data_IF_138911199938
#
_entry.id   IF_138911199938
#
_cell.length_a   1.000
_cell.length_b   1.000
_cell.length_c   1.000
_cell.angle_alpha   90.00
_cell.angle_beta   90.00
_cell.angle_gamma   90.00
#
_symmetry.space_group_name_H-M   'P 1'
#
loop_
_entity.id
_entity.type
_entity.pdbx_description
1 polymer ?
#
# COMPACT_ATOMS: atom_id res chain seq x y z
N UNK A 1 49.29 5.34 -27.11
CA UNK A 1 48.78 4.13 -26.01
C UNK A 1 49.39 2.87 -26.31
N UNK A 2 50.15 2.44 -25.14
CA UNK A 2 50.59 1.32 -25.06
C UNK A 2 49.62 -0.23 -24.96
N UNK A 3 50.03 -1.27 -25.86
CA UNK A 3 48.76 -2.49 -25.22
C UNK A 3 48.10 -2.65 -23.94
N UNK A 4 48.90 -2.62 -23.10
CA UNK A 4 47.96 -2.15 -21.63
C UNK A 4 47.42 -1.37 -21.06
N UNK A 5 47.59 -0.01 -21.79
CA UNK A 5 46.81 1.05 -21.51
C UNK A 5 45.45 1.00 -22.62
N UNK A 6 45.27 0.07 -23.63
CA UNK A 6 44.58 0.00 -24.71
C UNK A 6 43.45 -0.71 -23.68
N UNK A 7 43.89 -2.18 -23.07
CA UNK A 7 43.32 -3.17 -22.31
C UNK A 7 42.59 -1.95 -20.93
N UNK A 8 43.63 -1.22 -20.12
CA UNK A 8 43.47 -0.95 -19.36
C UNK A 8 41.59 0.07 -19.67
N UNK A 9 41.63 0.79 -20.67
CA UNK A 9 40.55 1.69 -21.15
C UNK A 9 39.67 0.61 -21.85
N UNK A 10 39.75 -0.21 -21.37
CA UNK A 10 38.84 -1.46 -22.21
C UNK A 10 38.08 -1.86 -21.42
N UNK A 11 38.52 -2.43 -20.06
CA UNK A 11 38.36 -2.51 -19.04
C UNK A 11 37.10 -2.06 -18.24
N UNK A 12 37.47 -0.15 -18.19
CA UNK A 12 37.04 0.73 -17.94
C UNK A 12 35.65 1.00 -18.53
N UNK A 13 35.82 0.98 -19.83
CA UNK A 13 34.01 0.98 -20.56
C UNK A 13 33.13 -0.18 -20.19
N UNK A 14 34.11 -1.61 -19.68
CA UNK A 14 32.77 -2.07 -19.19
C UNK A 14 32.55 -2.07 -17.79
N UNK A 15 33.36 -1.77 -16.78
CA UNK A 15 32.79 -1.18 -15.56
C UNK A 15 32.08 0.30 -15.19
N UNK A 16 32.21 1.34 -16.33
CA UNK A 16 31.21 2.30 -16.77
C UNK A 16 29.88 1.74 -17.13
N UNK A 17 30.14 0.73 -18.25
CA UNK A 17 28.65 0.20 -18.48
C UNK A 17 27.75 -0.48 -17.60
N UNK A 18 28.89 -0.98 -16.65
CA UNK A 18 27.74 -2.02 -15.91
C UNK A 18 26.94 -1.05 -14.38
N UNK A 19 27.83 0.06 -14.39
CA UNK A 19 27.48 0.67 -13.07
C UNK A 19 26.25 1.59 -13.53
N UNK A 20 26.53 2.28 -14.65
CA UNK A 20 25.24 3.59 -15.14
C UNK A 20 25.01 3.44 -16.86
N UNK A 21 24.88 1.93 -17.01
CA UNK A 21 24.18 1.59 -18.19
C UNK A 21 24.71 2.09 -19.33
N UNK A 22 23.90 2.74 -20.14
CA UNK A 22 23.55 3.76 -21.42
C UNK A 22 23.93 5.28 -20.51
N UNK A 23 25.06 6.05 -20.47
CA UNK A 23 25.77 7.57 -20.14
C UNK A 23 24.68 8.49 -20.34
N UNK A 24 24.22 9.61 -19.78
CA UNK A 24 23.48 10.73 -20.28
C UNK A 24 23.89 11.76 -20.45
N UNK A 25 25.07 11.75 -19.66
CA UNK A 25 26.41 13.07 -20.50
C UNK A 25 27.22 12.70 -19.71
N UNK A 26 28.41 13.72 -20.43
CA UNK A 26 29.50 13.44 -20.28
C UNK A 26 30.13 13.60 -18.41
N UNK A 27 29.62 14.29 -17.83
CA UNK A 27 29.85 14.48 -16.43
C UNK A 27 29.49 13.27 -15.73
N UNK A 28 28.14 12.45 -16.00
CA UNK A 28 28.19 11.23 -15.34
C UNK A 28 29.00 10.10 -15.95
N UNK A 29 29.71 10.29 -16.34
CA UNK A 29 31.15 9.65 -17.01
C UNK A 29 32.16 10.03 -16.16
N UNK A 30 32.43 11.50 -16.39
CA UNK A 30 33.27 12.20 -15.30
C UNK A 30 33.91 11.09 -13.84
N UNK A 31 32.39 11.91 -13.23
CA UNK A 31 31.86 10.94 -11.63
C UNK A 31 31.83 9.81 -11.57
N UNK A 32 31.79 8.81 -13.06
CA UNK A 32 31.16 7.15 -12.40
C UNK A 32 33.19 7.08 -12.39
N UNK A 33 34.30 7.80 -13.22
CA UNK A 33 35.50 7.15 -13.09
C UNK A 33 36.50 7.85 -11.71
N UNK A 34 35.63 8.96 -11.68
CA UNK A 34 36.48 9.41 -9.94
C UNK A 34 35.57 8.64 -8.63
N UNK A 35 34.52 8.13 -9.00
CA UNK A 35 34.12 6.89 -7.88
C UNK A 35 34.66 6.02 -8.07
N UNK A 36 35.35 5.69 -9.42
CA UNK A 36 36.09 4.10 -9.38
C UNK A 36 37.54 4.53 -8.58
N UNK A 37 37.95 5.62 -8.16
CA UNK A 37 39.16 6.10 -7.57
C UNK A 37 39.93 6.30 -8.25
N UNK A 38 39.80 6.49 -9.63
CA UNK A 38 40.85 7.03 -11.24
C UNK A 38 41.51 8.73 -11.11
N UNK A 39 42.50 9.05 -10.46
CA UNK A 39 42.86 10.76 -10.44
C UNK A 39 43.29 10.82 -11.59
N UNK A 40 43.81 12.19 -11.56
CA UNK A 40 44.28 13.12 -12.85
C UNK A 40 45.35 11.99 -13.06
N UNK A 41 46.37 11.90 -12.11
CA UNK A 41 47.84 11.11 -12.34
C UNK A 41 47.46 9.83 -12.96
N UNK A 42 46.47 8.92 -12.67
CA UNK A 42 45.96 7.42 -13.01
C UNK A 42 45.23 7.94 -14.45
N UNK A 43 44.90 8.70 -14.72
CA UNK A 43 44.44 9.01 -16.23
C UNK A 43 45.52 8.94 -17.47
N UNK A 44 46.64 9.59 -17.28
CA UNK A 44 47.76 9.87 -17.74
C UNK A 44 48.98 8.93 -17.71
N UNK A 45 49.17 8.01 -16.30
CA UNK A 45 49.94 7.00 -16.52
C UNK A 45 49.23 5.30 -16.92
N UNK A 46 48.05 5.21 -16.22
CA UNK A 46 47.65 4.02 -16.55
C UNK A 46 46.87 4.15 -17.84
N UNK A 47 46.48 5.03 -17.83
CA UNK A 47 45.23 5.02 -19.87
C UNK A 47 46.06 6.05 -20.63
N UNK A 48 46.59 6.37 -20.59
CA UNK A 48 47.43 7.50 -21.66
C UNK A 48 46.64 8.56 -22.34
N UNK A 49 45.58 9.09 -21.58
CA UNK A 49 45.17 10.23 -21.34
C UNK A 49 45.49 11.46 -20.70
N UNK A 50 45.35 12.69 -21.36
CA UNK A 50 46.60 14.24 -20.71
C UNK A 50 45.34 14.57 -19.46
N UNK A 51 44.08 14.52 -19.46
CA UNK A 51 43.02 14.19 -18.16
C UNK A 51 41.89 13.39 -17.92
N UNK A 52 41.57 13.02 -16.83
CA UNK A 52 40.05 12.73 -16.47
C UNK A 52 38.71 13.15 -17.37
N UNK A 53 38.93 14.27 -17.85
CA UNK A 53 38.10 14.62 -18.91
C UNK A 53 37.96 14.40 -20.49
N UNK A 54 39.38 13.95 -20.73
CA UNK A 54 39.69 13.57 -21.73
C UNK A 54 39.24 12.04 -22.33
N UNK A 55 39.68 11.44 -21.35
CA UNK A 55 38.91 10.40 -20.99
C UNK A 55 37.81 9.76 -21.07
N UNK A 56 37.20 10.55 -20.73
CA UNK A 56 35.53 10.37 -20.18
C UNK A 56 35.10 10.39 -21.72
N UNK A 57 35.76 11.83 -22.38
CA UNK A 57 35.29 11.94 -24.08
C UNK A 57 35.15 10.84 -24.54
N UNK A 58 36.79 10.26 -24.89
CA UNK A 58 36.56 9.00 -25.16
C UNK A 58 35.92 7.91 -25.50
N UNK A 59 35.77 7.99 -23.86
CA UNK A 59 34.46 6.34 -23.43
C UNK A 59 33.30 7.00 -24.52
N UNK A 60 32.85 8.31 -23.95
CA UNK A 60 31.15 8.62 -24.26
C UNK A 60 31.13 8.75 -25.89
N UNK A 61 32.44 9.57 -26.55
CA UNK A 61 32.54 8.76 -28.23
C UNK A 61 32.38 7.38 -28.76
N UNK A 62 33.02 6.33 -27.49
CA UNK A 62 32.98 5.28 -28.39
C UNK A 62 31.61 4.23 -27.93
N UNK A 63 31.00 5.17 -26.93
CA UNK A 63 29.42 4.56 -26.44
C UNK A 63 28.41 4.79 -27.24
N UNK A 64 28.69 6.56 -28.08
CA UNK A 64 28.20 7.01 -29.03
C UNK A 64 28.59 6.24 -30.82
N UNK A 65 29.41 5.23 -30.79
CA UNK A 65 30.09 4.80 -32.58
C UNK A 65 29.24 3.83 -32.24
N UNK A 66 29.64 2.68 -31.30
CA UNK A 66 28.70 1.73 -30.84
C UNK A 66 27.12 1.82 -30.56
N UNK A 67 26.30 2.43 -30.53
CA UNK A 67 25.33 2.83 -30.52
C UNK A 67 25.24 3.44 -31.91
N UNK A 68 25.63 4.15 -32.87
CA UNK A 68 25.65 4.57 -33.77
C UNK A 68 25.40 3.24 -35.00
N UNK A 69 26.90 2.33 -35.14
CA UNK A 69 26.94 0.95 -35.69
C UNK A 69 26.16 0.18 -35.29
N UNK A 70 25.46 -0.10 -34.06
CA UNK A 70 24.78 -1.25 -33.45
C UNK A 70 23.09 -0.66 -34.24
N UNK A 71 23.07 0.85 -34.49
CA UNK A 71 21.54 1.28 -34.99
C UNK A 71 21.67 1.40 -36.86
N UNK A 72 22.86 1.01 -37.47
CA UNK A 72 23.23 0.91 -38.23
C UNK A 72 23.03 -0.64 -39.08
N UNK A 73 23.78 -1.46 -38.31
CA UNK A 73 22.87 -2.97 -38.19
C UNK A 73 21.75 -3.60 -37.99
N UNK A 74 21.31 -2.93 -37.01
CA UNK A 74 19.62 -3.20 -36.40
C UNK A 74 19.15 -2.56 -37.32
N UNK A 75 18.90 -1.50 -38.78
CA UNK A 75 18.16 -0.88 -39.55
C UNK A 75 17.98 -2.32 -40.87
N UNK A 76 18.84 -3.02 -40.97
CA UNK A 76 18.82 -4.06 -41.78
C UNK A 76 18.23 -5.26 -41.01
N UNK A 77 18.60 -5.08 -39.52
CA UNK A 77 17.34 -6.61 -38.94
C UNK A 77 16.48 -5.88 -38.39
N UNK A 78 16.29 -4.18 -38.45
CA UNK A 78 14.53 -4.02 -38.08
C UNK A 78 13.85 -4.29 -39.49
N UNK A 79 14.82 -3.69 -40.40
CA UNK A 79 13.88 -4.28 -41.65
C UNK A 79 12.94 -5.27 -41.99
N UNK A 80 13.81 -6.64 -41.43
CA UNK A 80 13.26 -7.93 -41.80
C UNK A 80 12.65 -8.24 -40.49
N UNK A 81 12.92 -7.60 -39.21
CA UNK A 81 12.07 -8.17 -37.86
C UNK A 81 10.75 -7.41 -38.01
N UNK A 82 10.58 -5.78 -38.76
CA UNK A 82 9.65 -5.32 -38.56
C UNK A 82 8.41 -5.98 -39.03
N UNK A 83 7.98 -7.04 -40.04
CA UNK A 83 6.87 -7.61 -40.12
C UNK A 83 6.89 -8.90 -39.23
N UNK A 84 7.82 -9.59 -39.01
CA UNK A 84 7.19 -10.73 -37.73
C UNK A 84 6.91 -9.43 -36.58
N UNK A 85 7.62 -9.13 -35.94
CA UNK A 85 7.62 -7.96 -34.52
C UNK A 85 6.18 -7.22 -34.73
N UNK A 86 5.68 -6.59 -35.80
CA UNK A 86 4.69 -6.00 -36.08
C UNK A 86 2.85 -6.51 -35.41
N UNK A 87 2.73 -8.01 -35.70
CA UNK A 87 1.71 -8.99 -35.56
C UNK A 87 2.39 -9.70 -33.87
N UNK A 88 3.25 -10.06 -33.47
CA UNK A 88 3.21 -10.74 -32.22
C UNK A 88 2.89 -9.80 -31.22
N UNK A 89 3.88 -8.43 -31.67
CA UNK A 89 3.66 -7.25 -30.31
C UNK A 89 2.67 -6.86 -30.52
N UNK A 90 1.87 -6.44 -31.16
CA UNK A 90 0.14 -6.28 -30.89
C UNK A 90 -0.12 -7.25 -30.73
N UNK A 91 -0.14 -8.69 -30.55
CA UNK A 91 -1.13 -9.63 -30.11
C UNK A 91 -0.49 -9.31 -28.43
N UNK A 92 0.50 -9.31 -28.46
CA UNK A 92 1.70 -9.89 -26.76
C UNK A 92 1.47 -8.76 -26.12
N UNK A 93 1.12 -7.61 -26.68
CA UNK A 93 0.61 -6.28 -25.95
C UNK A 93 -0.66 -5.58 -25.69
N UNK A 94 -1.62 -6.36 -26.24
CA UNK A 94 -2.60 -6.17 -26.06
C UNK A 94 -3.34 -7.62 -24.93
N UNK A 95 -2.52 -8.35 -25.13
CA UNK A 95 -2.56 -10.06 -23.81
C UNK A 95 -2.26 -8.97 -22.26
N UNK A 96 -0.98 -8.31 -22.74
CA UNK A 96 -0.51 -7.66 -21.38
C UNK A 96 -1.17 -6.51 -20.66
N UNK A 97 -1.50 -5.85 -21.52
CA UNK A 97 -2.30 -4.32 -21.19
C UNK A 97 -3.93 -4.85 -21.12
N UNK A 98 -4.61 -6.03 -21.22
CA UNK A 98 -5.62 -6.37 -20.95
C UNK A 98 -5.20 -7.69 -19.57
N UNK A 99 -4.22 -8.50 -19.54
CA UNK A 99 -3.22 -8.68 -18.60
C UNK A 99 -4.20 -7.63 -17.35
N UNK A 100 -2.80 -7.05 -17.36
CA UNK A 100 -2.40 -5.92 -16.56
C UNK A 100 -3.67 -4.98 -16.02
N UNK A 101 -4.88 -4.48 -16.95
CA UNK A 101 -5.89 -4.07 -16.52
C UNK A 101 -7.07 -4.99 -15.78
N UNK A 102 -6.98 -6.09 -16.41
CA UNK A 102 -7.65 -6.71 -15.11
C UNK A 102 -7.30 -6.75 -13.85
N UNK A 103 -5.79 -7.09 -13.44
CA UNK A 103 -5.28 -6.97 -12.51
C UNK A 103 -5.41 -5.81 -12.22
N UNK A 104 -5.18 -4.65 -12.18
CA UNK A 104 -5.14 -3.60 -11.73
C UNK A 104 -6.66 -3.37 -11.13
N UNK A 105 -7.65 -3.13 -12.42
CA UNK A 105 -8.70 -2.96 -11.86
C UNK A 105 -9.44 -4.26 -10.91
N UNK A 106 -9.35 -5.20 -10.98
CA UNK A 106 -9.62 -6.40 -9.69
C UNK A 106 -9.25 -6.05 -8.33
N UNK A 107 -7.89 -5.82 -8.64
CA UNK A 107 -7.56 -5.45 -7.41
C UNK A 107 -8.69 -4.09 -7.06
N UNK A 108 -8.41 -2.92 -7.53
CA UNK A 108 -9.71 -2.32 -7.38
C UNK A 108 -10.73 -2.45 -6.81
N UNK A 109 -11.89 -3.34 -7.45
CA UNK A 109 -12.82 -3.97 -7.25
C UNK A 109 -13.12 -4.98 -5.66
N UNK A 110 -11.93 -5.15 -5.88
CA UNK A 110 -11.67 -5.94 -4.61
C UNK A 110 -11.88 -5.10 -3.24
N UNK A 111 -11.50 -3.81 -3.49
CA UNK A 111 -11.56 -3.20 -1.95
C UNK A 111 -12.67 -3.00 -1.77
N UNK A 112 -13.88 -3.03 -2.37
CA UNK A 112 -15.42 -2.93 -2.39
C UNK A 112 -16.00 -3.89 -2.15
N UNK A 113 -15.55 -5.42 -1.87
CA UNK A 113 -16.15 -6.34 -1.88
C UNK A 113 -16.55 -6.23 -0.42
N UNK A 114 -16.24 -5.99 0.74
CA UNK A 114 -16.40 -5.78 1.85
C UNK A 114 -18.02 -5.17 1.98
N UNK A 115 -17.80 -3.77 1.50
CA UNK A 115 -18.76 -2.60 1.38
C UNK A 115 -19.95 -3.47 0.29
N UNK A 116 -20.17 -4.07 -0.53
CA UNK A 116 -20.36 -4.90 -1.39
C UNK A 116 -21.37 -5.85 -0.49
N UNK A 117 -20.41 -6.80 0.34
CA UNK A 117 -21.59 -7.71 0.96
C UNK A 117 -22.45 -7.08 1.83
N UNK A 118 -21.97 -5.83 2.78
CA UNK A 118 -23.15 -5.19 3.84
C UNK A 118 -24.22 -4.61 3.00
N UNK A 119 -23.98 -3.81 2.08
CA UNK A 119 -25.37 -3.44 0.94
C UNK A 119 -26.24 -4.69 0.75
N UNK A 120 -24.94 -5.45 0.29
CA UNK A 120 -26.31 -7.07 0.03
C UNK A 120 -27.30 -7.62 0.91
N UNK A 121 -26.69 -7.65 1.54
CA UNK A 121 -26.85 -8.22 3.69
C UNK A 121 -27.85 -7.33 4.01
N UNK A 122 -27.84 -6.06 3.85
CA UNK A 122 -29.07 -5.08 4.38
C UNK A 122 -30.43 -4.92 3.21
N UNK A 123 -29.80 -5.22 2.33
CA UNK A 123 -31.03 -5.58 0.97
C UNK A 123 -31.65 -6.49 1.32
N UNK A 124 -31.30 -7.67 1.25
CA UNK A 124 -31.76 -9.22 1.35
C UNK A 124 -32.65 -9.07 2.68
N UNK A 125 -31.97 -9.26 3.20
CA UNK A 125 -32.05 -9.57 4.73
C UNK A 125 -32.51 -8.81 6.11
N UNK A 126 -32.52 -7.42 5.55
CA UNK A 126 -32.72 -5.82 6.32
C UNK A 126 -31.82 -5.75 7.78
N UNK A 127 -30.83 -6.58 7.73
CA UNK A 127 -29.51 -6.60 8.81
C UNK A 127 -28.38 -6.66 8.02
N UNK A 128 -27.23 -5.70 8.62
CA UNK A 128 -26.27 -6.09 8.40
C UNK A 128 -24.69 -6.17 9.17
N UNK A 129 -23.83 -5.61 9.01
CA UNK A 129 -22.41 -6.05 10.60
C UNK A 129 -22.93 -4.66 11.47
N UNK A 130 -23.24 -3.92 11.19
CA UNK A 130 -23.59 -2.31 11.93
C UNK A 130 -24.82 -1.91 11.85
N UNK A 131 -25.62 -2.56 10.64
CA UNK A 131 -26.85 -1.77 10.40
C UNK A 131 -28.08 -2.69 10.50
N UNK A 132 -29.48 -2.42 10.46
CA UNK A 132 -30.99 -2.87 10.53
C UNK A 132 -31.85 -1.90 10.37
N UNK A 133 -32.57 -2.33 9.39
CA UNK A 133 -33.59 -1.60 8.46
C UNK A 133 -34.70 -1.08 9.41
N UNK A 134 -34.86 -2.04 10.20
CA UNK A 134 -36.36 -1.91 11.66
C UNK A 134 -35.72 -0.63 12.64
N UNK A 135 -34.18 -0.51 12.55
CA UNK A 135 -34.49 0.95 13.50
C UNK A 135 -35.70 1.88 13.73
N UNK A 136 -35.68 2.64 14.44
CA UNK A 136 -36.06 3.62 14.61
C UNK A 136 -35.78 5.16 14.46
N UNK A 137 -35.55 5.74 14.01
CA UNK A 137 -35.36 6.94 13.75
C UNK A 137 -34.03 7.53 15.10
N UNK A 138 -34.21 7.14 16.01
CA UNK A 138 -33.47 8.04 17.21
C UNK A 138 -32.54 6.34 17.47
N UNK A 139 -32.43 5.21 17.13
CA UNK A 139 -31.78 4.36 17.10
C UNK A 139 -30.86 4.60 16.03
N UNK A 140 -31.43 4.88 14.58
CA UNK A 140 -30.55 5.28 13.89
C UNK A 140 -29.56 5.94 13.65
N UNK A 141 -30.15 7.21 14.39
CA UNK A 141 -28.91 8.61 14.50
C UNK A 141 -28.16 8.09 15.52
N UNK A 142 -28.38 7.35 16.82
CA UNK A 142 -27.57 7.19 17.42
C UNK A 142 -26.23 5.93 16.96
N UNK A 143 -26.79 4.73 16.18
CA UNK A 143 -25.87 4.33 15.35
C UNK A 143 -24.63 4.70 14.26
N UNK A 144 -25.66 5.95 13.13
CA UNK A 144 -24.85 6.39 12.83
C UNK A 144 -24.48 7.31 13.47
N UNK A 145 -24.43 8.17 14.21
CA UNK A 145 -23.38 9.27 14.75
C UNK A 145 -21.81 8.59 15.58
N UNK A 146 -22.17 7.39 16.15
CA UNK A 146 -21.29 6.21 16.31
C UNK A 146 -20.32 6.04 15.48
N UNK A 147 -20.89 5.79 14.41
CA UNK A 147 -20.34 5.27 13.29
C UNK A 147 -19.10 5.91 12.64
N UNK A 148 -19.38 7.72 12.73
CA UNK A 148 -19.18 8.83 12.06
C UNK A 148 -17.88 9.19 13.84
N UNK A 149 -18.17 9.55 14.88
CA UNK A 149 -16.72 9.25 16.08
C UNK A 149 -16.04 8.29 15.92
N UNK A 150 -16.40 7.10 15.33
CA UNK A 150 -15.69 6.20 15.23
C UNK A 150 -14.59 6.59 14.17
N UNK A 151 -14.91 7.24 12.99
CA UNK A 151 -13.95 7.39 12.10
C UNK A 151 -13.50 8.62 12.40
N UNK A 152 -13.92 9.52 12.55
CA UNK A 152 -13.43 10.90 13.21
C UNK A 152 -11.96 10.69 14.00
N UNK A 153 -11.99 9.77 15.12
CA UNK A 153 -11.59 10.14 16.28
C UNK A 153 -10.38 8.57 15.60
N UNK A 154 -10.69 8.21 14.91
CA UNK A 154 -9.22 6.93 14.22
C UNK A 154 -8.42 7.09 13.68
N UNK A 155 -9.26 8.23 12.29
CA UNK A 155 -9.03 8.42 11.38
C UNK A 155 -7.09 9.33 11.23
N UNK A 156 -6.18 9.73 12.44
CA UNK A 156 -5.47 10.39 12.23
C UNK A 156 -4.89 8.89 12.84
N UNK A 157 -4.54 7.97 13.53
CA UNK A 157 -4.15 6.81 13.78
C UNK A 157 -4.45 5.49 12.60
N UNK A 158 -5.30 5.87 11.74
CA UNK A 158 -5.20 4.77 10.88
C UNK A 158 -4.12 5.30 9.76
N UNK A 159 -4.04 6.77 9.14
CA UNK A 159 -2.63 6.99 8.45
C UNK A 159 -1.45 6.73 9.33
N UNK A 160 -1.23 6.99 10.23
CA UNK A 160 -0.15 6.93 11.04
C UNK A 160 0.27 5.45 11.17
N UNK A 161 -0.85 4.12 11.12
CA UNK A 161 -0.20 2.99 11.27
C UNK A 161 0.17 2.72 9.56
N UNK A 162 -0.71 3.22 8.66
CA UNK A 162 -0.92 3.07 7.28
C UNK A 162 1.22 3.45 6.82
N UNK A 163 1.31 4.60 7.50
CA UNK A 163 2.43 5.17 7.08
C UNK A 163 3.67 4.42 7.50
N UNK A 164 3.72 3.57 9.19
CA UNK A 164 4.62 3.24 9.68
C UNK A 164 4.93 1.37 9.53
N UNK A 165 3.55 1.04 9.47
CA UNK A 165 3.76 -0.44 8.58
C UNK A 165 4.40 -0.62 7.30
N UNK A 166 4.05 0.57 6.78
CA UNK A 166 4.96 0.41 5.29
C UNK A 166 6.24 0.98 5.30
N UNK A 167 6.84 1.79 6.34
CA UNK A 167 8.39 1.47 6.31
C UNK A 167 9.06 0.63 7.07
N UNK A 168 8.14 0.52 8.28
CA UNK A 168 9.18 -1.09 8.40
C UNK A 168 9.02 -2.37 8.03
N UNK A 169 8.14 -2.38 7.13
CA UNK A 169 8.07 -3.64 6.39
C UNK A 169 8.77 -3.77 5.26
N UNK A 170 9.18 -2.32 4.70
CA UNK A 170 10.27 -2.26 3.42
C UNK A 170 11.58 -2.40 4.53
N UNK A 171 11.85 -1.92 5.38
CA UNK A 171 13.02 -2.43 5.90
C UNK A 171 13.64 -3.59 6.56
N UNK A 172 12.36 -4.89 6.23
CA UNK A 172 11.78 -6.06 6.81
C UNK A 172 12.31 -6.22 8.16
N UNK A 173 12.01 -4.78 8.92
CA UNK A 173 11.83 -4.99 10.88
C UNK A 173 10.51 -5.00 11.22
N UNK A 174 10.14 -6.35 11.38
CA UNK A 174 8.78 -7.01 11.06
C UNK A 174 8.20 -7.02 12.55
N UNK A 175 9.52 -7.04 13.40
CA UNK A 175 9.57 -6.51 15.08
C UNK A 175 8.84 -5.23 15.12
N UNK A 176 9.18 -4.27 14.70
CA UNK A 176 9.03 -2.57 15.42
C UNK A 176 7.72 -2.20 14.16
N UNK A 177 7.43 -3.27 12.99
CA UNK A 177 6.10 -3.02 12.57
C UNK A 177 5.01 -3.46 13.58
N UNK A 178 5.49 -4.59 14.27
CA UNK A 178 3.85 -4.70 14.96
C UNK A 178 3.97 -3.84 16.43
N UNK A 179 4.62 -3.96 16.65
CA UNK A 179 4.93 -3.02 18.19
C UNK A 179 4.71 -1.68 17.78
N UNK A 180 4.73 -1.14 17.09
CA UNK A 180 4.07 0.31 16.52
C UNK A 180 2.66 0.37 16.63
N UNK A 181 2.21 -0.76 15.48
CA UNK A 181 0.77 -0.89 15.31
C UNK A 181 0.02 -1.55 16.68
N UNK A 182 0.47 -2.15 17.59
CA UNK A 182 -0.09 -1.95 18.60
C UNK A 182 -0.22 -1.05 19.48
N UNK A 183 1.09 -0.45 19.50
CA UNK A 183 0.51 0.88 20.61
C UNK A 183 0.17 2.10 20.07
N UNK A 184 -0.03 2.11 18.47
CA UNK A 184 -1.03 3.27 18.24
C UNK A 184 -2.64 2.73 18.42
N UNK A 185 -2.92 0.81 17.98
CA UNK A 185 -4.33 0.92 18.39
C UNK A 185 -4.49 1.05 19.71
N UNK A 186 -3.37 1.04 20.48
CA UNK A 186 -4.30 1.41 22.13
C UNK A 186 -4.30 2.70 22.27
N UNK A 187 -3.34 3.92 21.84
CA UNK A 187 -3.58 5.12 21.66
C UNK A 187 -4.81 5.65 21.39
N UNK A 188 -5.20 5.01 19.91
CA UNK A 188 -6.54 5.45 19.31
C UNK A 188 -7.51 4.90 19.64
N UNK A 189 -7.79 3.50 20.61
CA UNK A 189 -8.55 3.42 21.42
C UNK A 189 -9.02 4.09 22.55
N UNK A 190 -7.78 4.60 23.63
CA UNK A 190 -7.99 5.58 24.89
C UNK A 190 -8.29 6.90 24.26
N UNK A 191 -8.17 7.71 22.82
CA UNK A 191 -8.58 8.62 21.98
C UNK A 191 -10.55 8.52 22.21
N UNK A 192 -10.77 7.52 21.91
CA UNK A 192 -12.60 7.36 21.86
C UNK A 192 -12.61 7.27 23.27
N UNK A 193 -12.46 6.64 23.81
CA UNK A 193 -12.55 6.89 25.81
C UNK A 193 -12.65 7.87 25.71
N UNK A 194 -11.71 8.56 25.86
CA UNK A 194 -11.99 10.44 26.00
C UNK A 194 -12.71 11.45 25.49
N UNK A 195 -13.14 10.53 24.23
CA UNK A 195 -14.64 11.56 23.63
C UNK A 195 -15.47 11.46 24.38
N UNK A 196 -15.71 9.69 24.56
CA UNK A 196 -16.60 9.30 25.05
C UNK A 196 -17.14 9.95 26.32
N UNK A 197 -15.74 9.83 27.49
CA UNK A 197 -15.77 10.46 28.54
C UNK A 197 -16.19 12.07 28.50
N UNK A 198 -15.77 12.79 27.99
CA UNK A 198 -15.90 14.40 27.73
C UNK A 198 -17.31 14.51 27.07
N UNK A 199 -17.85 13.60 26.56
CA UNK A 199 -19.44 13.94 25.72
C UNK A 199 -19.97 13.21 26.78
N UNK A 200 -19.84 12.31 27.93
CA UNK A 200 -21.07 11.91 28.82
C UNK A 200 -20.95 13.06 29.58
N UNK A 201 -19.77 13.69 30.25
CA UNK A 201 -19.69 14.58 31.00
C UNK A 201 -20.42 16.14 30.37
N UNK A 202 -20.45 16.15 28.99
CA UNK A 202 -21.29 17.61 28.48
C UNK A 202 -22.50 17.27 28.64
N UNK A 203 -23.00 15.73 28.11
CA UNK A 203 -24.78 15.14 28.36
C UNK A 203 -24.96 15.21 29.91
N UNK A 204 -24.15 14.64 30.97
CA UNK A 204 -24.84 15.60 32.05
C UNK A 204 -25.05 16.89 32.42
N UNK A 205 -23.93 17.72 32.08
CA UNK A 205 -23.92 19.54 32.12
C UNK A 205 -25.48 19.53 32.06
N UNK A 206 -25.67 18.94 30.34
CA UNK A 206 -26.61 19.61 29.24
C UNK A 206 -27.10 18.52 28.48
N UNK A 207 -28.73 17.79 29.88
CA UNK A 207 -29.15 16.92 29.50
C UNK A 207 -29.84 17.06 27.60
N UNK A 208 -29.11 16.94 26.76
CA UNK A 208 -29.42 16.99 25.32
C UNK A 208 -30.68 16.31 24.89
N UNK A 209 -29.71 14.19 25.56
CA UNK A 209 -30.12 12.81 24.60
C UNK A 209 -30.22 12.23 25.96
N UNK A 210 -30.77 11.05 26.00
CA UNK A 210 -30.81 10.37 27.08
C UNK A 210 -29.65 9.31 26.97
N UNK A 211 -29.54 8.93 28.28
CA UNK A 211 -28.41 8.15 28.53
C UNK A 211 -28.11 6.63 28.01
N UNK A 212 -29.16 6.42 27.43
CA UNK A 212 -29.16 5.18 26.69
C UNK A 212 -28.50 5.18 24.64
N UNK A 213 -28.67 6.58 24.36
CA UNK A 213 -28.39 7.15 23.43
C UNK A 213 -26.95 7.42 23.70
N UNK A 214 -26.60 7.94 24.13
CA UNK A 214 -25.25 8.31 24.65
C UNK A 214 -24.07 6.79 24.39
N UNK A 215 -24.53 5.99 25.24
CA UNK A 215 -24.43 4.56 25.12
C UNK A 215 -24.21 3.52 24.28
N UNK A 216 -25.36 3.65 23.12
CA UNK A 216 -25.45 3.06 21.92
C UNK A 216 -24.42 3.87 21.07
N UNK A 217 -24.20 5.25 21.15
CA UNK A 217 -23.28 5.87 20.17
C UNK A 217 -22.19 5.78 20.51
N UNK A 218 -21.46 4.96 21.68
CA UNK A 218 -20.01 4.85 22.09
C UNK A 218 -19.97 3.74 21.85
N UNK A 219 -20.94 2.99 21.80
CA UNK A 219 -20.22 1.26 21.78
C UNK A 219 -20.10 1.12 20.15
N UNK A 220 -21.28 1.61 19.53
CA UNK A 220 -20.66 1.80 18.16
C UNK A 220 -19.38 2.44 17.49
N UNK A 221 -18.97 3.77 18.15
CA UNK A 221 -17.79 4.16 18.02
C UNK A 221 -16.49 3.93 18.48
N UNK A 222 -16.62 2.51 19.76
CA UNK A 222 -15.53 1.90 20.12
C UNK A 222 -15.60 0.72 18.89
N UNK A 223 -16.37 0.27 18.79
CA UNK A 223 -16.20 -1.17 17.75
C UNK A 223 -16.21 -0.87 16.75
N UNK A 224 -16.57 0.21 16.01
CA UNK A 224 -16.35 0.70 14.64
C UNK A 224 -15.03 1.34 14.57
N UNK A 225 -13.95 2.43 15.55
CA UNK A 225 -13.03 2.47 15.41
C UNK A 225 -12.00 1.70 16.10
N UNK A 226 -12.36 0.62 16.45
CA UNK A 226 -11.14 -0.25 16.78
C UNK A 226 -11.48 -1.46 15.67
N UNK A 227 -12.63 -1.88 15.02
CA UNK A 227 -12.65 -2.25 14.25
C UNK A 227 -11.29 -1.70 12.44
N UNK A 228 -11.55 -0.43 12.61
CA UNK A 228 -10.66 0.41 11.84
C UNK A 228 -9.14 0.63 11.73
N UNK A 229 -9.29 0.60 12.95
CA UNK A 229 -7.31 0.77 13.51
C UNK A 229 -6.79 -0.81 13.15
N UNK A 230 -7.92 -2.32 13.41
CA UNK A 230 -7.25 -3.24 12.87
C UNK A 230 -7.12 -3.47 11.34
N UNK A 231 -8.29 -2.67 10.69
CA UNK A 231 -7.47 -2.76 9.17
C UNK A 231 -6.64 -1.90 8.55
N UNK A 232 -6.47 -0.92 9.47
CA UNK A 232 -5.29 -0.03 8.70
C UNK A 232 -3.79 -0.93 8.47
N UNK A 233 -2.93 -1.82 8.91
CA UNK A 233 -2.37 -2.75 8.66
C UNK A 233 -2.53 -3.65 7.38
N UNK A 234 -3.32 -4.23 7.53
CA UNK A 234 -4.16 -5.01 6.43
C UNK A 234 -4.29 -4.39 5.12
N UNK A 235 -4.63 -3.24 5.36
CA UNK A 235 -4.86 -2.17 3.68
C UNK A 235 -3.31 -1.87 3.43
N UNK A 236 -2.28 -1.48 4.58
CA UNK A 236 -1.36 -1.18 4.08
C UNK A 236 -0.16 -2.04 3.27
N UNK A 237 -0.64 -3.73 3.85
CA UNK A 237 0.00 -4.84 3.33
C UNK A 237 -0.95 -5.32 2.34
N UNK A 238 -1.47 -4.52 1.62
CA UNK A 238 -2.01 -5.12 0.78
C UNK A 238 -2.97 -6.91 1.27
N UNK A 239 -3.37 -6.87 2.19
CA UNK A 239 -3.87 -8.20 2.82
C UNK A 239 -5.32 -7.88 2.06
N UNK A 240 -5.80 -7.46 1.27
CA UNK A 240 -7.53 -7.37 1.12
C UNK A 240 -8.81 -8.74 1.58
N UNK A 241 -7.38 -9.90 0.94
CA UNK A 241 -8.33 -10.75 1.68
C UNK A 241 -8.80 -11.26 2.68
N UNK A 242 -7.90 -10.93 3.48
CA UNK A 242 -8.19 -11.19 4.88
C UNK A 242 -9.22 -10.21 5.39
N UNK A 243 -9.12 -9.30 4.98
CA UNK A 243 -9.78 -7.97 5.00
C UNK A 243 -11.61 -8.35 4.85
N UNK A 244 -11.82 -8.82 3.56
CA UNK A 244 -13.32 -9.43 2.77
C UNK A 244 -13.70 -10.67 4.19
N UNK A 245 -12.47 -11.55 4.18
CA UNK A 245 -13.29 -12.90 4.94
C UNK A 245 -13.20 -12.07 6.38
N UNK A 246 -12.52 -11.76 6.91
CA UNK A 246 -13.52 -11.52 8.42
C UNK A 246 -14.18 -10.58 8.43
N UNK A 247 -14.94 -9.84 7.49
CA UNK A 247 -16.12 -8.72 7.26
C UNK A 247 -17.24 -9.51 7.01
N UNK A 248 -17.01 -10.55 6.27
CA UNK A 248 -18.19 -11.95 5.71
C UNK A 248 -18.64 -12.73 6.64
N UNK A 249 -17.16 -13.10 7.36
CA UNK A 249 -17.55 -14.30 8.38
C UNK A 249 -18.35 -13.03 9.99
N UNK A 250 -17.71 -12.27 10.39
CA UNK A 250 -18.71 -11.02 10.81
C UNK A 250 -19.94 -10.75 10.53
N UNK A 251 -20.08 -10.78 9.69
CA UNK A 251 -21.71 -10.46 8.70
C UNK A 251 -22.41 -12.12 9.00
N UNK A 252 -22.05 -13.11 8.58
CA UNK A 252 -22.55 -14.32 8.44
C UNK A 252 -23.21 -14.71 10.26
N UNK A 253 -22.08 -14.25 11.46
CA UNK A 253 -22.48 -14.29 12.09
C UNK A 253 -23.73 -13.44 12.79
N UNK A 254 -23.49 -12.59 12.30
CA UNK A 254 -24.81 -11.33 12.24
C UNK A 254 -25.83 -12.03 12.15
N UNK A 255 -26.47 -12.43 11.02
CA UNK A 255 -27.46 -13.16 10.46
C UNK A 255 -27.81 -13.95 10.85
N UNK A 256 -27.26 -15.37 11.01
CA UNK A 256 -27.17 -15.89 11.79
C UNK A 256 -27.93 -16.32 13.40
N UNK A 257 -27.17 -15.28 14.01
CA UNK A 257 -27.62 -14.96 15.35
C UNK A 257 -29.10 -14.33 14.99
N UNK A 258 -29.36 -13.34 14.27
CA UNK A 258 -30.47 -12.85 14.02
C UNK A 258 -31.61 -14.00 13.63
N UNK A 259 -31.52 -14.76 13.12
CA UNK A 259 -32.49 -15.77 12.58
C UNK A 259 -32.36 -17.16 13.53
N UNK A 260 -31.20 -17.01 14.25
CA UNK A 260 -31.61 -18.47 15.43
C UNK A 260 -31.82 -18.16 16.96
N UNK A 261 -31.88 -16.68 16.77
CA UNK A 261 -32.23 -16.19 18.76
C UNK A 261 -32.62 -14.54 18.47
N UNK A 262 -33.27 -14.86 19.32
CA UNK A 262 -34.22 -13.69 19.77
C UNK A 262 -33.68 -12.42 20.90
N UNK A 263 -31.91 -12.15 20.54
CA UNK A 263 -31.27 -11.61 20.88
C UNK A 263 -31.62 -10.17 20.56
N UNK A 264 -31.51 -9.04 21.50
CA UNK A 264 -31.83 -7.63 20.94
C UNK A 264 -30.59 -7.11 19.99
N UNK A 265 -30.70 -6.52 18.70
CA UNK A 265 -29.93 -6.78 17.62
C UNK A 265 -28.95 -5.96 18.02
N UNK A 266 -28.93 -5.05 18.98
CA UNK A 266 -27.41 -4.27 19.50
C UNK A 266 -26.14 -5.32 19.93
N UNK A 267 -27.16 -6.02 20.63
CA UNK A 267 -25.97 -6.92 21.33
C UNK A 267 -25.40 -8.24 19.98
N UNK A 268 -25.97 -8.09 19.04
CA UNK A 268 -25.87 -9.21 17.64
C UNK A 268 -25.13 -8.48 16.99
N UNK A 269 -25.28 -6.99 16.74
CA UNK A 269 -24.34 -6.34 16.07
C UNK A 269 -22.50 -6.36 16.74
N UNK A 270 -22.77 -5.95 18.15
CA UNK A 270 -21.67 -5.51 18.81
C UNK A 270 -20.38 -6.90 19.45
N UNK A 271 -21.27 -7.56 19.08
CA UNK A 271 -20.63 -9.33 19.10
C UNK A 271 -20.05 -9.79 18.01
N UNK A 272 -20.68 -9.43 16.82
CA UNK A 272 -20.57 -9.61 15.46
C UNK A 272 -19.21 -8.54 14.91
N UNK A 273 -18.91 -7.43 15.35
CA UNK A 273 -18.38 -6.42 14.39
C UNK A 273 -16.77 -6.92 15.81
N UNK A 274 -17.42 -7.02 16.92
CA UNK A 274 -16.04 -7.79 17.75
C UNK A 274 -15.07 -9.17 17.64
N UNK A 275 -16.18 -9.65 16.90
CA UNK A 275 -15.52 -10.53 16.25
C UNK A 275 -15.04 -10.73 15.13
N UNK A 276 -15.67 -9.88 14.31
CA UNK A 276 -14.45 -9.61 12.58
C UNK A 276 -13.38 -9.12 13.38
N UNK A 277 -13.19 -8.33 14.15
CA UNK A 277 -12.42 -7.22 14.79
C UNK A 277 -11.20 -8.19 15.34
N UNK A 278 -11.27 -8.80 16.03
CA UNK A 278 -10.40 -10.26 16.48
C UNK A 278 -9.94 -11.40 15.98
N UNK A 279 -10.95 -11.16 14.44
CA UNK A 279 -10.11 -12.12 13.46
C UNK A 279 -9.01 -11.30 12.90
N UNK A 280 -9.25 -10.15 12.60
CA UNK A 280 -8.20 -9.08 12.15
C UNK A 280 -7.23 -9.05 12.95
N UNK A 281 -7.46 -8.47 14.26
CA UNK A 281 -6.10 -8.33 15.46
C UNK A 281 -5.08 -9.76 15.83
N UNK A 282 -6.27 -10.73 15.40
CA UNK A 282 -5.16 -12.32 15.39
C UNK A 282 -4.62 -12.82 13.94
N UNK A 283 -4.63 -11.77 13.12
CA UNK A 283 -4.04 -12.10 11.88
C UNK A 283 -2.89 -11.00 11.92
N UNK A 284 -3.33 -9.96 12.22
CA UNK A 284 -2.10 -8.67 12.93
C UNK A 284 -1.37 -9.31 13.54
N UNK A 285 -1.48 -9.97 14.87
CA UNK A 285 -0.37 -10.37 15.70
C UNK A 285 0.36 -11.59 15.26
N UNK A 286 0.05 -12.09 14.14
CA UNK A 286 0.75 -13.42 13.78
C UNK A 286 1.95 -13.41 12.78
N UNK A 287 1.91 -12.11 12.38
CA UNK A 287 3.13 -11.35 11.45
C UNK A 287 4.12 -10.55 12.27
#
# INVERSE_FOLDING_TARGET
MSPDQIKAVASLIIQVKERNGKPVNLNVIIATIESLGIREIDAQNDYGFKSISHLAEYIYKTFGLRAYNNLKNDKQRIAEAKNYKKIAIASNFSSRALKQFVVENGSGIANFFPVSIQVISIVLFGISLWTFSKFNNLQSTAVVLGVIIGFIATGGFVQVIGKQVSYYWYNEDFYMARHSVIKIIKYGTQTIFAIFLLSAVLNFITPLYSFSFVIICFAYALLIGFLLLVLAPLYALKQRWMITVSITLGTALALALHFTTNIPVYIIHWSSILFAALILYFTCSGF
#
